data_IF_409660343109
#
_entry.id   IF_409660343109
#
_cell.length_a   1.000
_cell.length_b   1.000
_cell.length_c   1.000
_cell.angle_alpha   90.00
_cell.angle_beta   90.00
_cell.angle_gamma   90.00
#
_symmetry.space_group_name_H-M   'P 1'
#
loop_
_entity.id
_entity.type
_entity.pdbx_description
1 polymer ?
#
# COMPACT_ATOMS: atom_id res chain seq x y z
N UNK A 1 -31.24 -49.13 -50.22
CA UNK A 1 -30.38 -48.38 -49.05
C UNK A 1 -30.73 -47.04 -49.21
N UNK A 2 -31.51 -46.33 -48.67
CA UNK A 2 -32.14 -45.08 -48.43
C UNK A 2 -31.45 -44.23 -47.36
N UNK A 3 -30.17 -43.15 -47.50
CA UNK A 3 -29.85 -42.37 -46.37
C UNK A 3 -30.60 -41.03 -46.55
N UNK A 4 -31.52 -40.90 -45.59
CA UNK A 4 -31.81 -40.08 -45.27
C UNK A 4 -31.11 -38.98 -44.90
N UNK A 5 -30.99 -37.58 -46.06
CA UNK A 5 -29.86 -36.40 -45.10
C UNK A 5 -30.78 -35.80 -44.29
N UNK A 6 -30.16 -35.33 -43.10
CA UNK A 6 -30.72 -34.38 -42.30
C UNK A 6 -29.77 -33.37 -42.22
N UNK A 7 -29.76 -32.15 -42.82
CA UNK A 7 -28.86 -31.09 -42.84
C UNK A 7 -29.57 -30.05 -41.80
N UNK A 8 -28.83 -30.62 -40.80
CA UNK A 8 -28.65 -29.44 -39.69
C UNK A 8 -27.26 -28.61 -39.09
N UNK A 9 -26.95 -27.81 -39.55
CA UNK A 9 -25.33 -27.03 -39.34
C UNK A 9 -25.96 -25.78 -39.67
N UNK A 10 -26.65 -25.03 -38.14
CA UNK A 10 -26.80 -23.86 -38.27
C UNK A 10 -25.47 -23.13 -38.04
N UNK A 11 -25.59 -21.79 -38.53
CA UNK A 11 -24.17 -21.11 -38.67
C UNK A 11 -23.28 -21.10 -37.03
N UNK A 12 -22.13 -21.46 -37.41
CA UNK A 12 -20.91 -20.94 -36.50
C UNK A 12 -19.81 -19.80 -37.38
N UNK A 13 -20.51 -18.83 -37.55
CA UNK A 13 -19.33 -17.53 -37.93
C UNK A 13 -19.70 -16.37 -37.71
N UNK A 14 -19.46 -15.60 -36.47
CA UNK A 14 -19.22 -14.39 -36.38
C UNK A 14 -19.40 -14.17 -34.61
N UNK A 15 -18.37 -14.68 -34.13
CA UNK A 15 -17.70 -13.99 -33.02
C UNK A 15 -16.39 -13.50 -32.46
N UNK A 16 -16.42 -12.40 -33.62
CA UNK A 16 -14.71 -12.35 -34.18
C UNK A 16 -14.56 -11.03 -34.46
N UNK A 17 -15.96 -9.88 -33.68
CA UNK A 17 -16.10 -8.43 -33.60
C UNK A 17 -15.89 -7.38 -32.29
N UNK A 18 -15.46 -8.76 -31.07
CA UNK A 18 -15.22 -8.17 -30.04
C UNK A 18 -13.66 -7.31 -29.54
N UNK A 19 -12.84 -7.82 -29.73
CA UNK A 19 -11.61 -7.96 -29.79
C UNK A 19 -11.34 -5.98 -29.75
N UNK A 20 -12.17 -5.19 -30.22
CA UNK A 20 -12.13 -4.00 -30.12
C UNK A 20 -12.76 -3.52 -28.59
N UNK A 21 -12.65 -3.78 -27.55
CA UNK A 21 -12.86 -3.89 -26.41
C UNK A 21 -11.03 -3.68 -25.79
N UNK A 22 -10.22 -3.87 -26.12
CA UNK A 22 -9.26 -3.09 -25.68
C UNK A 22 -8.54 -1.90 -26.27
N UNK A 23 -9.99 -1.01 -26.73
CA UNK A 23 -9.67 0.46 -26.90
C UNK A 23 -9.07 0.64 -25.16
N UNK A 24 -7.74 1.31 -25.57
CA UNK A 24 -7.08 1.89 -24.18
C UNK A 24 -8.79 2.38 -23.54
N UNK A 25 -9.51 2.04 -22.50
CA UNK A 25 -9.82 2.36 -21.29
C UNK A 25 -9.36 4.15 -21.10
N UNK A 26 -10.11 5.02 -21.67
CA UNK A 26 -10.05 6.71 -21.25
C UNK A 26 -10.34 6.08 -19.79
N UNK A 27 -9.73 5.58 -18.94
CA UNK A 27 -10.12 5.80 -17.46
C UNK A 27 -10.04 7.64 -17.59
N UNK A 28 -10.56 7.79 -16.78
CA UNK A 28 -10.91 9.24 -16.71
C UNK A 28 -9.57 9.90 -15.49
N UNK A 29 -8.46 9.74 -15.91
CA UNK A 29 -7.35 10.24 -15.56
C UNK A 29 -7.43 11.57 -16.06
N UNK A 30 -8.34 12.45 -15.38
CA UNK A 30 -7.88 13.69 -15.01
C UNK A 30 -6.40 14.37 -14.98
N UNK A 31 -6.11 14.55 -15.90
CA UNK A 31 -3.93 13.95 -15.91
C UNK A 31 -3.28 14.80 -15.27
N UNK A 32 -3.78 15.83 -13.78
CA UNK A 32 -3.10 15.75 -13.34
C UNK A 32 -2.34 15.06 -12.37
N UNK A 33 -1.68 15.41 -10.96
CA UNK A 33 -0.89 14.79 -10.49
C UNK A 33 -1.47 13.30 -10.11
N UNK A 34 -0.83 12.12 -9.77
CA UNK A 34 -1.83 11.02 -9.06
C UNK A 34 -0.99 10.80 -7.82
N UNK A 35 -2.55 10.48 -6.69
CA UNK A 35 -2.02 11.11 -5.47
C UNK A 35 -1.29 9.44 -4.97
N UNK A 36 -0.51 9.57 -3.91
CA UNK A 36 0.22 8.57 -2.86
C UNK A 36 -0.67 8.27 -1.84
N UNK A 37 -1.78 7.34 -1.93
CA UNK A 37 -2.93 6.84 -0.76
C UNK A 37 -1.99 5.23 -0.24
N UNK A 38 -1.40 5.51 1.25
CA UNK A 38 -1.21 4.82 1.63
C UNK A 38 -2.48 4.19 2.86
N UNK A 39 -2.28 2.66 2.97
CA UNK A 39 -3.59 2.01 3.83
C UNK A 39 -2.10 1.49 4.74
N UNK A 40 -2.76 0.48 5.62
CA UNK A 40 -2.11 -0.47 6.99
C UNK A 40 -2.80 -1.71 6.47
N UNK A 41 -2.37 -2.51 6.74
CA UNK A 41 -2.75 -4.04 7.05
C UNK A 41 -1.35 -4.94 7.67
N UNK A 42 -1.64 -5.51 8.56
CA UNK A 42 -0.98 -6.39 8.90
C UNK A 42 -1.39 -7.98 8.18
N UNK A 43 -0.58 -8.95 7.93
CA UNK A 43 -0.64 -10.12 7.64
C UNK A 43 -0.52 -10.78 9.19
N UNK A 44 -1.72 -11.36 9.76
CA UNK A 44 -1.34 -11.34 11.21
C UNK A 44 -0.64 -13.00 11.09
N UNK A 45 0.23 -13.06 11.55
CA UNK A 45 0.85 -14.80 11.29
C UNK A 45 -0.23 -14.65 11.89
N UNK A 46 -1.10 -16.10 11.87
CA UNK A 46 -1.98 -17.03 13.45
C UNK A 46 -1.13 -17.51 14.23
N UNK A 47 -0.92 -16.80 15.31
CA UNK A 47 -0.23 -17.42 16.36
C UNK A 47 -1.56 -18.41 17.29
N UNK A 48 -1.70 -19.02 16.53
CA UNK A 48 -2.13 -20.38 17.30
C UNK A 48 -2.98 -20.59 18.86
N UNK A 49 -4.06 -19.39 19.18
CA UNK A 49 -4.58 -19.44 20.20
C UNK A 49 -5.87 -18.51 19.98
N UNK A 50 -7.14 -18.81 20.09
CA UNK A 50 -8.64 -18.35 19.81
C UNK A 50 -8.38 -16.45 20.33
N UNK A 51 -7.93 -15.88 19.17
CA UNK A 51 -8.18 -14.36 19.20
C UNK A 51 -9.35 -14.29 18.87
N UNK A 52 -10.41 -13.88 19.49
CA UNK A 52 -11.74 -13.68 19.72
C UNK A 52 -12.15 -12.19 18.85
N UNK A 53 -10.69 -11.85 19.10
CA UNK A 53 -11.08 -10.10 18.60
C UNK A 53 -9.61 -9.80 17.77
N UNK A 54 -9.25 -10.36 16.67
CA UNK A 54 -8.44 -10.18 15.54
C UNK A 54 -8.80 -8.74 15.18
N UNK A 55 -7.99 -7.82 15.43
CA UNK A 55 -8.05 -6.43 15.18
C UNK A 55 -7.64 -6.71 13.49
N UNK A 56 -8.87 -5.98 12.45
CA UNK A 56 -8.65 -5.91 11.25
C UNK A 56 -7.81 -4.69 10.82
N UNK A 57 -7.74 -3.81 11.93
CA UNK A 57 -7.30 -2.64 11.53
C UNK A 57 -5.72 -2.84 12.19
N UNK A 58 -4.67 -2.47 11.89
CA UNK A 58 -3.32 -2.78 11.83
C UNK A 58 -2.56 -1.87 13.18
N UNK A 59 -3.40 -0.89 13.04
CA UNK A 59 -2.71 0.35 14.28
C UNK A 59 -4.23 1.09 14.91
N UNK A 60 -4.10 1.82 15.95
CA UNK A 60 -5.08 2.26 16.73
C UNK A 60 -5.93 3.70 16.31
N UNK A 61 -6.40 3.82 16.54
CA UNK A 61 -6.93 5.19 16.25
C UNK A 61 -6.32 6.20 16.11
N UNK A 62 -5.60 7.01 15.16
CA UNK A 62 -4.76 8.48 15.81
C UNK A 62 -3.44 7.83 15.92
N UNK A 63 -2.76 6.74 15.60
CA UNK A 63 -1.61 6.20 15.97
C UNK A 63 -1.02 6.97 14.80
N UNK A 64 1.00 7.82 15.34
CA UNK A 64 1.50 7.77 13.83
C UNK A 64 2.55 6.88 13.67
N UNK A 65 2.89 7.17 11.95
CA UNK A 65 3.64 6.18 11.38
C UNK A 65 4.54 7.16 10.52
N UNK A 66 5.92 6.89 10.38
CA UNK A 66 7.03 7.83 10.46
C UNK A 66 7.58 6.95 8.53
N UNK A 67 6.82 7.82 7.68
CA UNK A 67 7.00 7.37 5.93
C UNK A 67 7.50 7.97 4.99
N UNK A 68 8.94 6.94 4.58
CA UNK A 68 9.81 7.46 4.02
C UNK A 68 9.64 7.20 2.25
N UNK A 69 9.65 8.27 1.34
CA UNK A 69 9.31 8.13 0.19
C UNK A 69 10.34 8.60 -0.53
N UNK A 70 10.70 7.55 -1.65
CA UNK A 70 12.10 7.88 -2.66
C UNK A 70 11.34 7.67 -3.93
N UNK A 71 12.08 8.61 -4.89
CA UNK A 71 12.21 8.41 -5.91
C UNK A 71 12.89 7.14 -6.54
N UNK A 72 12.19 5.88 -7.41
CA UNK A 72 13.05 4.89 -7.55
C UNK A 72 13.85 4.99 -8.90
N UNK A 73 14.98 6.29 -8.98
CA UNK A 73 15.75 6.28 -10.44
C UNK A 73 16.83 5.74 -10.01
N UNK A 74 18.16 5.61 -10.89
CA UNK A 74 19.31 5.92 -10.42
C UNK A 74 19.89 7.24 -11.10
N UNK A 75 19.49 8.69 -11.32
CA UNK A 75 19.95 9.99 -12.21
C UNK A 75 18.85 10.29 -10.60
N UNK A 76 19.00 11.52 -10.75
CA UNK A 76 18.55 12.88 -10.05
C UNK A 76 17.03 13.01 -10.05
N UNK A 77 16.44 12.65 -8.56
CA UNK A 77 15.08 12.74 -8.18
C UNK A 77 14.11 13.82 -9.34
N UNK A 78 12.91 13.95 -9.88
CA UNK A 78 12.48 14.91 -10.37
C UNK A 78 11.35 15.52 -9.38
N UNK A 79 11.20 14.67 -7.94
CA UNK A 79 10.51 14.62 -7.18
C UNK A 79 11.00 14.63 -5.37
N UNK A 80 11.28 15.60 -4.76
CA UNK A 80 11.81 15.65 -3.45
C UNK A 80 10.56 15.35 -2.47
N UNK A 81 10.69 14.79 -1.65
CA UNK A 81 9.66 14.14 -0.39
C UNK A 81 10.34 14.87 0.67
N UNK A 82 9.36 15.71 1.22
CA UNK A 82 10.02 16.03 2.58
C UNK A 82 10.20 14.55 4.06
N UNK A 83 11.38 13.90 4.67
CA UNK A 83 11.82 12.90 5.40
C UNK A 83 11.59 13.09 6.76
N UNK A 84 10.77 12.40 7.45
CA UNK A 84 9.93 11.80 7.29
C UNK A 84 8.61 12.37 7.24
N UNK A 85 7.38 11.86 6.28
CA UNK A 85 6.37 12.35 6.27
C UNK A 85 5.51 11.60 7.49
N UNK A 86 5.00 12.28 8.55
CA UNK A 86 4.20 11.63 9.41
C UNK A 86 2.95 11.26 9.22
N UNK A 87 2.28 10.30 9.05
CA UNK A 87 1.27 9.85 8.56
C UNK A 87 0.67 9.43 10.11
N UNK A 88 -1.24 9.77 9.89
CA UNK A 88 -1.87 9.36 11.33
C UNK A 88 -3.01 8.01 10.74
N UNK A 89 -3.04 7.25 11.46
CA UNK A 89 -3.90 6.17 11.18
C UNK A 89 -5.60 6.81 11.61
N UNK A 90 -6.17 6.00 10.25
CA UNK A 90 -7.74 6.96 10.46
C UNK A 90 -8.53 6.54 11.59
N UNK A 91 -9.49 7.13 12.01
CA UNK A 91 -10.60 6.91 13.14
C UNK A 91 -10.82 5.57 13.05
N UNK A 92 -11.53 5.23 11.86
CA UNK A 92 -12.02 4.25 11.27
C UNK A 92 -11.49 3.47 10.04
N UNK A 93 -11.27 2.45 9.78
CA UNK A 93 -11.11 1.39 8.72
C UNK A 93 -8.97 1.39 8.89
N UNK A 94 -8.62 1.54 7.59
CA UNK A 94 -7.11 1.41 6.93
C UNK A 94 -6.35 2.03 6.25
N UNK A 95 -7.23 3.37 6.67
CA UNK A 95 -6.24 4.66 5.83
C UNK A 95 -5.32 5.56 6.48
N UNK A 96 -4.29 5.84 5.90
CA UNK A 96 -3.23 6.38 6.41
C UNK A 96 -3.25 7.91 5.75
N UNK A 97 -3.70 8.65 6.53
CA UNK A 97 -3.60 10.28 6.52
C UNK A 97 -2.55 10.82 6.50
N UNK A 98 -1.73 11.68 5.32
CA UNK A 98 -0.25 12.66 5.18
C UNK A 98 -0.79 13.39 6.21
N UNK A 99 -0.52 14.37 6.79
CA UNK A 99 -0.38 15.73 7.08
C UNK A 99 -1.16 16.89 6.53
N UNK A 100 -2.09 17.89 6.89
CA UNK A 100 -2.66 18.56 6.46
C UNK A 100 -2.11 19.29 4.80
N UNK A 101 -2.53 19.33 3.76
CA UNK A 101 -1.73 20.29 2.75
C UNK A 101 -0.57 19.15 2.32
N UNK A 102 -0.45 18.03 2.60
CA UNK A 102 1.58 17.61 2.34
C UNK A 102 1.03 16.26 1.84
N UNK A 103 -0.03 16.30 1.30
CA UNK A 103 -0.85 14.60 0.11
C UNK A 103 0.49 14.90 -1.04
N UNK A 104 1.59 13.56 -0.84
CA UNK A 104 2.59 13.21 -2.03
C UNK A 104 1.72 12.50 -3.11
N UNK A 105 2.44 12.76 -4.00
CA UNK A 105 1.87 12.40 -5.23
C UNK A 105 3.04 11.62 -6.05
N UNK A 106 2.80 10.98 -6.85
CA UNK A 106 3.80 10.03 -8.17
C UNK A 106 4.61 11.10 -8.44
N UNK A 107 5.85 10.70 -8.85
CA UNK A 107 6.59 11.19 -9.47
C UNK A 107 5.84 11.83 -10.73
N UNK A 108 6.74 13.28 -11.49
CA UNK A 108 6.17 13.52 -12.86
C UNK A 108 6.77 12.98 -14.11
N UNK A 109 8.15 12.49 -13.20
CA UNK A 109 8.86 11.62 -14.70
C UNK A 109 8.18 10.00 -15.01
N UNK A 110 7.38 9.67 -14.50
CA UNK A 110 6.73 8.36 -14.53
C UNK A 110 7.31 7.37 -13.61
N UNK A 111 8.97 7.59 -13.11
CA UNK A 111 9.48 6.75 -12.11
C UNK A 111 8.43 6.25 -10.71
N UNK A 112 8.52 5.16 -10.58
CA UNK A 112 8.15 4.27 -9.73
C UNK A 112 8.82 4.85 -8.49
N UNK A 113 8.11 4.89 -6.48
CA UNK A 113 8.84 5.01 -5.92
C UNK A 113 9.13 4.25 -5.22
N UNK A 114 10.13 3.63 -4.28
CA UNK A 114 10.13 2.89 -2.55
C UNK A 114 9.83 3.79 -1.94
N UNK A 115 8.82 3.21 -0.92
CA UNK A 115 8.26 3.28 -0.01
C UNK A 115 8.52 2.13 1.21
N UNK A 116 9.33 3.10 2.82
CA UNK A 116 9.30 2.87 4.02
C UNK A 116 8.21 3.24 4.69
N UNK A 117 8.41 2.81 5.81
CA UNK A 117 7.40 3.09 6.82
C UNK A 117 7.81 2.44 8.47
N UNK A 118 7.88 3.30 8.87
CA UNK A 118 8.28 2.80 10.97
C UNK A 118 7.45 3.51 11.90
N UNK A 119 7.05 2.39 12.29
CA UNK A 119 6.14 2.45 13.31
C UNK A 119 6.57 2.19 15.09
N UNK A 120 6.59 2.74 15.95
CA UNK A 120 5.74 4.05 16.14
C UNK A 120 6.50 4.94 15.66
N UNK A 121 6.33 6.58 15.40
CA UNK A 121 6.74 7.30 14.99
C UNK A 121 7.59 7.86 16.23
N UNK A 122 8.79 8.08 15.80
CA UNK A 122 9.78 8.81 17.04
C UNK A 122 10.52 9.77 16.35
N UNK A 123 11.21 10.49 17.06
CA UNK A 123 12.08 11.77 17.15
C UNK A 123 13.44 11.49 16.46
N UNK A 124 13.92 9.95 16.54
CA UNK A 124 14.74 8.99 15.91
C UNK A 124 14.89 9.22 14.11
N UNK A 125 15.77 9.65 13.85
CA UNK A 125 15.97 9.31 12.15
C UNK A 125 16.04 8.32 11.80
N UNK A 126 15.30 7.78 10.85
CA UNK A 126 15.19 6.19 10.40
C UNK A 126 16.26 6.16 8.72
N UNK A 127 17.22 5.76 8.21
CA UNK A 127 17.83 5.59 7.76
C UNK A 127 17.60 4.79 6.36
N UNK A 128 17.02 4.85 5.24
CA UNK A 128 16.35 3.93 4.16
C UNK A 128 17.63 2.91 3.49
N UNK A 129 18.94 4.02 3.49
CA UNK A 129 20.17 3.43 3.07
C UNK A 129 20.94 2.01 3.87
N UNK A 130 20.17 1.60 4.76
CA UNK A 130 20.56 0.20 5.73
C UNK A 130 19.80 -0.94 5.11
N UNK A 131 19.41 -1.53 3.92
CA UNK A 131 19.30 -2.65 3.70
C UNK A 131 20.11 -2.79 2.84
N UNK A 132 21.38 -2.86 3.26
CA UNK A 132 22.65 -3.34 2.67
C UNK A 132 21.95 -5.25 3.14
N UNK A 133 21.84 -5.83 1.57
CA UNK A 133 21.75 -7.48 1.47
C UNK A 133 22.44 -8.21 2.75
N UNK A 134 23.56 -7.65 3.57
CA UNK A 134 24.70 -8.38 3.61
C UNK A 134 25.05 -7.19 5.10
N UNK A 135 24.49 -6.00 5.57
CA UNK A 135 25.18 -5.40 6.64
C UNK A 135 24.29 -5.03 7.43
N UNK A 136 24.72 -4.97 8.38
CA UNK A 136 23.79 -5.01 9.87
C UNK A 136 23.79 -3.28 10.61
N UNK A 137 22.61 -2.77 9.67
CA UNK A 137 21.93 -1.39 10.31
C UNK A 137 21.67 -1.83 11.81
N UNK A 138 21.49 -1.83 12.94
CA UNK A 138 21.61 -2.51 14.34
C UNK A 138 20.92 -0.98 14.39
N UNK A 139 19.53 -1.09 14.47
CA UNK A 139 18.34 -0.64 15.06
C UNK A 139 17.79 -0.97 16.51
N UNK A 140 18.33 -0.49 17.62
CA UNK A 140 18.25 -0.95 18.99
C UNK A 140 16.75 -0.03 19.08
N UNK A 141 15.95 -1.71 19.51
CA UNK A 141 14.38 -1.44 19.91
C UNK A 141 15.32 -1.90 21.55
N UNK A 142 14.57 -0.95 22.39
CA UNK A 142 14.66 -0.41 23.75
C UNK A 142 13.17 -1.01 24.22
N UNK A 143 13.60 -2.09 24.83
CA UNK A 143 11.85 -2.46 26.12
C UNK A 143 11.50 -1.84 26.93
N UNK A 144 11.14 -1.06 27.55
CA UNK A 144 10.92 -0.66 28.59
C UNK A 144 10.21 -2.47 29.67
N UNK A 145 10.79 -2.11 31.16
CA UNK A 145 10.41 -3.13 31.82
C UNK A 145 9.07 -2.96 32.40
N UNK A 146 8.47 -1.76 32.13
CA UNK A 146 6.98 -2.71 32.41
C UNK A 146 5.98 -1.90 31.03
N UNK A 147 5.00 -2.61 30.73
CA UNK A 147 4.25 -2.68 29.43
C UNK A 147 2.64 -2.95 29.86
N UNK A 148 2.77 -2.83 30.91
CA UNK A 148 1.52 -3.20 31.73
C UNK A 148 0.79 -1.63 32.14
N UNK A 149 -0.40 -1.16 31.24
CA UNK A 149 -1.28 -0.36 31.90
C UNK A 149 -2.07 -0.61 32.81
N UNK A 150 -2.43 -0.53 34.13
CA UNK A 150 -3.12 -0.60 35.35
C UNK A 150 -4.44 0.13 35.12
N UNK A 151 -5.40 -1.07 34.44
CA UNK A 151 -6.82 -0.23 33.73
C UNK A 151 -7.61 -0.60 35.10
N UNK A 152 -7.89 0.43 35.85
CA UNK A 152 -8.99 0.40 36.92
C UNK A 152 -10.53 0.42 36.22
N UNK A 153 -10.76 -0.58 37.04
CA UNK A 153 -12.08 -0.66 36.23
C UNK A 153 -13.32 0.00 37.26
N UNK A 154 -14.09 1.08 37.27
CA UNK A 154 -14.74 1.66 38.23
C UNK A 154 -16.25 0.92 37.82
#
# INVERSE_FOLDING_TARGET
>A
MKMTIKKKYLLFAAAALTLAACSNDDENLNGGPVELRLSSGIEVQEVTRAATDIQNEAFDANEKIDVYINEATAGTPSTDYPQPIVYTQATTGNSLNPPSGEQPYFPSSGSGVTIHAVYPSSSETFTTGGYATDAESNTTFTIQTDQSETRTIS
#
